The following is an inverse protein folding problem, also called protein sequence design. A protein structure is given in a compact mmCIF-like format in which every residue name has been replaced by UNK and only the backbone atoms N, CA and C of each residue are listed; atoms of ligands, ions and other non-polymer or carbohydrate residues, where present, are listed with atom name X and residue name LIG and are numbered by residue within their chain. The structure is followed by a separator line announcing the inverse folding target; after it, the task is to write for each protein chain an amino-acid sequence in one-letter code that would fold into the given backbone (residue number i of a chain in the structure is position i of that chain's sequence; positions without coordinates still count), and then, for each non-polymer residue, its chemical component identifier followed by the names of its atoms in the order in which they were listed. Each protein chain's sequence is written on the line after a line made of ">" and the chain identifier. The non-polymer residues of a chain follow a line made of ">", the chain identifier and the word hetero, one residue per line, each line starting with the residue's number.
data_IF_084552412905
#
_entry.id   IF_084552412905
#
_cell.length_a   1.000
_cell.length_b   1.000
_cell.length_c   1.000
_cell.angle_alpha   90.00
_cell.angle_beta   90.00
_cell.angle_gamma   90.00
#
_symmetry.space_group_name_H-M   'P 1'
#
loop_
_entity.id
_entity.type
_entity.pdbx_description
1 polymer ?
#
# COMPACT_ATOMS: atom_id res chain seq x y z
N UNK A 1 16.33 0.76 3.97
CA UNK A 1 15.31 -0.40 4.74
C UNK A 1 14.30 0.09 5.50
N UNK A 2 13.13 -0.37 5.97
CA UNK A 2 12.10 0.45 6.78
C UNK A 2 12.35 0.12 8.29
N UNK A 3 13.62 -0.53 8.17
CA UNK A 3 13.68 -0.77 9.89
C UNK A 3 15.62 -0.15 9.91
N UNK A 4 15.77 0.98 9.19
CA UNK A 4 16.81 1.65 9.24
C UNK A 4 16.40 2.61 10.69
N UNK A 5 17.56 2.49 11.69
CA UNK A 5 17.43 3.17 13.40
C UNK A 5 17.39 4.55 12.80
N UNK A 6 16.53 5.42 13.29
CA UNK A 6 16.42 6.72 13.51
C UNK A 6 18.02 7.78 13.97
N UNK A 7 18.37 8.47 13.23
CA UNK A 7 19.53 9.28 13.17
C UNK A 7 19.78 9.86 14.37
N UNK A 8 18.84 9.83 15.50
CA UNK A 8 18.80 10.29 16.60
C UNK A 8 17.96 9.78 17.61
N UNK A 9 18.38 8.36 17.21
CA UNK A 9 17.50 7.20 18.42
C UNK A 9 18.14 7.39 19.44
N UNK A 10 19.71 7.17 19.76
CA UNK A 10 20.31 7.44 21.09
C UNK A 10 20.31 8.35 21.85
N UNK A 11 19.40 9.25 21.33
CA UNK A 11 19.33 10.43 21.71
C UNK A 11 17.64 10.79 22.66
N UNK A 12 16.51 9.87 22.15
CA UNK A 12 15.22 9.74 22.58
C UNK A 12 14.94 9.17 24.21
N UNK A 13 16.01 8.45 24.81
CA UNK A 13 15.48 8.08 26.29
C UNK A 13 16.23 9.44 27.11
N UNK A 14 17.18 10.42 26.82
CA UNK A 14 17.63 11.34 27.44
C UNK A 14 16.32 12.59 27.12
N UNK A 15 15.57 12.85 26.50
CA UNK A 15 14.66 13.78 25.83
C UNK A 15 13.80 14.19 26.60
N UNK A 16 13.23 15.36 27.81
CA UNK A 16 12.20 15.51 28.27
C UNK A 16 10.68 15.36 27.51
N UNK A 17 9.89 15.14 27.77
CA UNK A 17 8.62 14.64 27.11
C UNK A 17 8.06 16.03 26.07
N UNK A 18 8.27 17.40 26.40
CA UNK A 18 8.26 17.94 25.48
C UNK A 18 8.88 17.96 24.25
N UNK A 19 10.45 18.08 24.79
CA UNK A 19 11.23 17.56 23.11
C UNK A 19 11.21 16.55 22.81
N UNK A 20 10.81 15.17 23.37
CA UNK A 20 10.42 14.66 22.70
C UNK A 20 8.95 14.43 21.35
N UNK A 21 7.97 15.42 22.25
CA UNK A 21 7.07 15.42 21.46
C UNK A 21 7.58 16.33 20.04
N UNK A 22 7.88 17.61 20.78
CA UNK A 22 8.73 18.19 19.29
C UNK A 22 9.33 17.51 18.02
N UNK A 23 10.07 16.70 18.37
CA UNK A 23 10.92 15.54 17.75
C UNK A 23 9.92 15.00 16.73
N UNK A 24 9.02 14.21 17.53
CA UNK A 24 7.70 13.41 16.77
C UNK A 24 6.94 14.15 15.70
N UNK A 25 6.89 15.70 16.67
CA UNK A 25 5.80 16.52 15.25
C UNK A 25 6.55 16.66 14.32
N UNK A 26 7.88 17.25 14.16
CA UNK A 26 8.89 17.69 13.35
C UNK A 26 8.70 16.58 12.09
N UNK A 27 9.23 15.04 12.66
CA UNK A 27 9.61 13.89 11.64
C UNK A 27 8.19 14.03 10.93
N UNK A 28 6.83 14.07 11.78
CA UNK A 28 4.83 13.84 10.91
C UNK A 28 5.81 14.87 10.20
N UNK A 29 5.78 16.06 10.65
CA UNK A 29 6.00 17.46 9.11
C UNK A 29 6.61 16.87 7.78
N UNK A 30 7.70 16.22 8.51
CA UNK A 30 8.74 15.98 7.21
C UNK A 30 8.12 14.63 6.36
N UNK A 31 7.28 13.66 6.89
CA UNK A 31 6.37 12.70 6.45
C UNK A 31 5.45 13.23 5.24
N UNK A 32 4.68 14.63 5.36
CA UNK A 32 3.80 15.22 4.90
C UNK A 32 4.65 15.85 3.74
N UNK A 33 5.59 16.52 3.88
CA UNK A 33 5.91 17.11 2.64
C UNK A 33 6.94 16.13 2.09
N UNK A 34 7.11 15.00 2.16
CA UNK A 34 7.71 13.85 1.32
C UNK A 34 7.08 13.50 0.39
N UNK A 35 5.56 13.49 0.48
CA UNK A 35 4.80 13.01 0.15
C UNK A 35 4.88 13.79 -1.62
N UNK A 36 4.67 15.63 -1.58
CA UNK A 36 4.46 16.51 -2.54
C UNK A 36 5.02 16.07 -3.65
N UNK A 37 6.30 15.76 -4.05
CA UNK A 37 6.63 15.41 -5.41
C UNK A 37 5.85 14.35 -6.19
N UNK A 38 5.62 13.63 -5.17
CA UNK A 38 4.45 12.28 -5.43
C UNK A 38 2.70 12.30 -5.75
N UNK A 39 2.20 13.48 -5.42
CA UNK A 39 1.35 13.71 -5.64
C UNK A 39 0.66 13.64 -6.65
N UNK A 40 1.04 13.75 -8.35
CA UNK A 40 0.62 13.47 -9.45
C UNK A 40 0.71 11.82 -10.05
N UNK A 41 1.69 11.34 -9.44
CA UNK A 41 1.22 9.58 -9.23
C UNK A 41 0.18 8.92 -8.59
N UNK A 42 -0.19 9.86 -7.06
CA UNK A 42 -0.97 9.32 -6.61
C UNK A 42 -2.24 9.55 -7.19
N UNK A 43 -2.69 10.98 -7.59
CA UNK A 43 -3.65 11.71 -8.48
C UNK A 43 -3.76 10.47 -9.48
N UNK A 44 -2.99 9.83 -10.36
CA UNK A 44 -3.05 8.53 -11.63
C UNK A 44 -3.47 7.65 -10.81
N UNK A 45 -3.38 6.84 -9.82
CA UNK A 45 -3.83 5.84 -9.23
C UNK A 45 -4.92 6.10 -8.49
N UNK A 46 -5.32 7.04 -8.02
CA UNK A 46 -6.62 7.51 -7.59
C UNK A 46 -7.51 7.66 -8.34
N UNK A 47 -7.45 8.05 -9.87
CA UNK A 47 -8.43 8.13 -10.80
C UNK A 47 -8.52 7.07 -11.09
N UNK A 48 -7.65 6.44 -12.02
CA UNK A 48 -7.74 4.35 -12.28
C UNK A 48 -8.19 3.73 -11.15
N UNK A 49 -8.14 3.78 -10.10
CA UNK A 49 -9.21 3.19 -8.83
C UNK A 49 -11.05 3.45 -9.12
N UNK A 50 -11.03 5.15 -8.74
CA UNK A 50 -12.12 5.47 -9.38
C UNK A 50 -13.35 5.44 -10.32
N UNK A 51 -12.35 5.09 -11.29
CA UNK A 51 -12.95 4.79 -12.70
C UNK A 51 -13.72 3.76 -12.76
N UNK A 52 -13.01 2.29 -12.05
CA UNK A 52 -13.50 1.09 -12.06
C UNK A 52 -14.43 1.27 -11.06
N UNK A 53 -14.28 1.78 -10.06
CA UNK A 53 -15.30 1.89 -8.69
C UNK A 53 -16.68 2.61 -9.68
N UNK A 54 -17.01 3.71 -10.35
CA UNK A 54 -17.87 4.17 -11.23
C UNK A 54 -18.48 3.36 -12.23
N UNK A 55 -17.69 2.17 -12.54
CA UNK A 55 -18.14 1.17 -13.90
C UNK A 55 -18.59 0.00 -13.04
N UNK A 56 -18.46 -0.24 -11.89
CA UNK A 56 -19.26 -1.05 -11.30
C UNK A 56 -18.34 -1.97 -10.41
N UNK A 57 -16.65 -1.75 -10.70
CA UNK A 57 -16.08 -2.84 -10.12
C UNK A 57 -15.62 -2.81 -8.44
N UNK A 58 -15.01 -3.34 -8.04
CA UNK A 58 -14.22 -3.58 -6.58
C UNK A 58 -12.78 -3.08 -6.33
N UNK A 59 -13.38 -2.27 -5.08
CA UNK A 59 -11.66 -2.07 -4.56
C UNK A 59 -10.57 -3.53 -3.43
N UNK A 60 -9.91 -4.11 -4.09
CA UNK A 60 -9.35 -4.93 -3.37
C UNK A 60 -7.93 -5.05 -2.83
N UNK A 61 -7.92 -4.93 -0.65
CA UNK A 61 -6.68 -4.37 -0.08
C UNK A 61 -5.84 -6.18 0.19
N UNK A 62 -4.66 -6.10 -0.33
CA UNK A 62 -4.10 -7.07 0.12
C UNK A 62 -2.76 -6.48 1.41
N UNK A 63 -2.28 -6.84 2.34
CA UNK A 63 -1.62 -6.77 3.58
C UNK A 63 -1.28 -7.55 4.08
N UNK A 64 -0.49 -7.30 4.96
CA UNK A 64 0.33 -8.53 6.60
C UNK A 64 0.20 -7.80 7.85
N UNK A 65 0.44 -8.25 8.60
CA UNK A 65 0.45 -7.37 10.11
C UNK A 65 -0.38 -5.89 10.10
N UNK A 66 0.17 -4.82 10.70
CA UNK A 66 -0.26 -3.82 10.80
C UNK A 66 -0.71 -3.21 9.35
N UNK A 67 0.02 -3.38 8.79
CA UNK A 67 -0.47 -2.86 7.13
C UNK A 67 -1.93 -3.56 6.54
N UNK A 68 -1.90 -4.46 6.71
CA UNK A 68 -3.28 -5.57 6.77
C UNK A 68 -4.46 -4.93 7.65
N UNK A 69 -3.85 -4.48 8.76
CA UNK A 69 -5.26 -4.12 9.82
C UNK A 69 -5.37 -2.70 9.41
N UNK A 70 -4.54 -1.92 8.74
CA UNK A 70 -5.09 -0.71 8.31
C UNK A 70 -5.89 -0.44 6.96
N UNK A 71 -5.36 -1.57 5.94
CA UNK A 71 -6.06 -1.47 4.81
C UNK A 71 -7.74 -2.08 5.34
N UNK A 72 -7.53 -3.32 6.37
CA UNK A 72 -9.01 -3.57 6.62
C UNK A 72 -9.82 -2.34 7.62
N UNK A 73 -9.10 -1.54 8.37
CA UNK A 73 -9.94 -0.56 8.76
C UNK A 73 -10.54 0.51 7.82
N UNK A 74 -9.53 0.78 6.81
CA UNK A 74 -10.38 1.72 5.74
C UNK A 74 -11.64 1.01 4.87
N UNK A 75 -11.78 -0.55 4.71
CA UNK A 75 -12.19 -0.93 3.69
C UNK A 75 -13.48 -1.41 5.09
N UNK A 76 -13.62 -1.67 6.37
CA UNK A 76 -14.60 -1.69 7.18
C UNK A 76 -15.32 0.09 7.48
N UNK A 77 -14.66 0.88 7.08
CA UNK A 77 -15.23 2.23 7.20
C UNK A 77 -15.95 2.93 6.08
N UNK A 78 -15.70 2.38 4.72
CA UNK A 78 -16.41 2.59 3.71
C UNK A 78 -18.12 2.79 3.31
N UNK A 79 -18.44 1.67 3.75
CA UNK A 79 -19.93 1.84 3.63
C UNK A 79 -20.52 2.65 4.37
N UNK A 80 -20.01 3.15 5.96
CA UNK A 80 -20.68 3.74 6.78
C UNK A 80 -20.47 5.21 6.65
N UNK A 81 -19.03 5.82 6.25
CA UNK A 81 -18.82 6.98 5.98
C UNK A 81 -19.30 7.35 4.48
N UNK A 82 -18.97 6.53 3.24
CA UNK A 82 -19.42 6.87 1.94
C UNK A 82 -20.88 6.53 1.42
N UNK A 83 -21.24 5.91 2.09
CA UNK A 83 -22.28 4.94 1.44
C UNK A 83 -22.37 4.23 0.53
N UNK A 84 -21.02 3.47 0.17
CA UNK A 84 -21.03 2.49 -0.53
C UNK A 84 -21.36 1.13 -0.43
N UNK A 85 -22.14 0.11 -1.58
CA UNK A 85 -22.62 -1.04 -0.73
C UNK A 85 -21.65 -1.84 -0.29
N UNK A 86 -21.87 -2.89 0.90
CA UNK A 86 -20.84 -3.69 1.39
C UNK A 86 -20.21 -4.69 0.11
N UNK A 87 -18.79 -5.05 0.60
CA UNK A 87 -18.20 -5.72 -0.59
C UNK A 87 -17.66 -4.95 -1.85
N UNK A 88 -18.38 -3.63 -2.01
CA UNK A 88 -17.53 -2.53 -2.72
C UNK A 88 -15.88 -2.69 -2.26
N UNK A 89 -15.50 -2.20 -1.15
CA UNK A 89 -13.92 -2.36 -0.74
C UNK A 89 -13.78 -3.39 0.45
N UNK A 90 -12.66 -4.20 -0.03
CA UNK A 90 -12.50 -5.18 0.75
C UNK A 90 -11.00 -5.20 0.71
N UNK A 91 -10.57 -6.21 2.03
CA UNK A 91 -9.21 -6.14 2.71
C UNK A 91 -9.30 -7.50 3.13
N UNK A 92 -7.72 -7.88 2.47
CA UNK A 92 -7.47 -9.26 2.86
C UNK A 92 -6.41 -9.80 3.32
N UNK A 93 -6.16 -9.98 4.64
CA UNK A 93 -5.33 -9.89 5.31
C UNK A 93 -4.53 -11.39 5.39
N UNK A 94 -3.37 -11.27 6.29
CA UNK A 94 -2.12 -12.28 6.85
C UNK A 94 -1.92 -11.53 7.92
N UNK A 95 -2.44 -12.05 9.04
CA UNK A 95 -2.33 -11.73 10.54
C UNK A 95 -1.72 -12.94 11.14
N UNK A 96 -1.55 -14.13 11.05
CA UNK A 96 -1.18 -14.99 11.47
C UNK A 96 0.59 -14.78 11.56
N UNK A 97 1.62 -14.99 12.78
CA UNK A 97 2.73 -15.34 12.37
C UNK A 97 3.18 -16.29 11.10
N UNK A 98 4.17 -15.68 10.59
CA UNK A 98 4.58 -16.43 9.45
C UNK A 98 3.83 -16.13 7.99
N UNK A 99 2.38 -15.94 7.83
CA UNK A 99 1.94 -15.83 6.91
C UNK A 99 2.45 -14.80 5.89
N UNK A 100 3.04 -13.70 6.53
CA UNK A 100 3.32 -12.21 5.41
C UNK A 100 4.82 -13.05 4.61
N UNK A 101 5.82 -13.61 4.56
CA UNK A 101 5.98 -14.87 4.16
C UNK A 101 5.70 -15.62 3.38
N UNK A 102 4.33 -16.23 3.12
CA UNK A 102 3.84 -16.97 2.42
C UNK A 102 3.29 -16.34 0.94
N UNK A 103 3.91 -16.46 0.11
CA UNK A 103 3.39 -16.02 -1.53
C UNK A 103 2.43 -16.92 -2.13
N UNK A 104 2.03 -18.09 -2.16
CA UNK A 104 1.42 -18.96 -2.38
C UNK A 104 -0.02 -18.35 -1.35
N UNK A 105 0.22 -18.49 -0.27
CA UNK A 105 -1.25 -17.88 0.69
C UNK A 105 -1.41 -16.07 0.14
N UNK A 106 -0.72 -15.46 -0.52
CA UNK A 106 -1.22 -13.93 -0.93
C UNK A 106 -2.10 -14.79 -2.63
N UNK A 107 -1.35 -15.34 -3.38
CA UNK A 107 -2.27 -15.80 -4.63
C UNK A 107 -3.40 -16.50 -4.34
N UNK A 108 -3.70 -17.38 -3.21
CA UNK A 108 -4.74 -17.87 -2.72
C UNK A 108 -5.87 -16.78 -2.40
N UNK A 109 -5.14 -16.14 -1.77
CA UNK A 109 -6.49 -15.11 -0.86
C UNK A 109 -7.21 -14.16 -2.43
N UNK A 110 -6.34 -14.04 -2.82
CA UNK A 110 -6.68 -13.14 -4.51
C UNK A 110 -7.22 -13.97 -5.33
N UNK A 111 -7.02 -14.80 -5.27
CA UNK A 111 -7.64 -16.06 -6.07
C UNK A 111 -9.56 -16.53 -5.93
N UNK A 112 -9.33 -16.37 -4.11
CA UNK A 112 -10.32 -16.49 -3.73
C UNK A 112 -11.39 -15.34 -4.01
N UNK A 113 -10.74 -13.93 -3.72
CA UNK A 113 -11.34 -12.79 -3.93
C UNK A 113 -11.75 -12.74 -5.43
N UNK A 114 -11.98 -13.80 -5.93
CA UNK A 114 -12.79 -13.49 -7.27
C UNK A 114 -12.35 -12.07 -8.17
N UNK A 115 -10.85 -11.91 -8.51
CA UNK A 115 -10.65 -10.89 -8.78
C UNK A 115 -11.47 -10.45 -10.43
N UNK A 116 -11.42 -9.56 -10.68
CA UNK A 116 -11.81 -9.09 -12.48
C UNK A 116 -11.29 -8.18 -13.22
N UNK A 117 -11.41 -8.06 -14.33
CA UNK A 117 -10.47 -7.18 -15.02
C UNK A 117 -11.21 -5.62 -14.61
N UNK A 118 -12.37 -5.71 -14.30
CA UNK A 118 -12.68 -4.28 -13.81
C UNK A 118 -12.88 -3.66 -12.17
N UNK A 119 -11.62 -4.77 -11.78
CA UNK A 119 -11.40 -4.20 -10.27
C UNK A 119 -10.33 -3.69 -10.19
N UNK A 120 -9.67 -3.05 -9.27
CA UNK A 120 -8.73 -2.62 -8.46
C UNK A 120 -8.39 -3.37 -7.84
N UNK A 121 -6.49 -3.60 -7.36
CA UNK A 121 -6.19 -4.70 -6.17
C UNK A 121 -5.11 -3.81 -5.75
N UNK A 122 -4.77 -3.13 -4.64
CA UNK A 122 -3.75 -2.08 -3.83
C UNK A 122 -3.18 -3.41 -2.63
N UNK A 123 -2.08 -3.62 -2.79
CA UNK A 123 -1.18 -3.98 -1.92
C UNK A 123 -0.57 -2.59 -1.03
N UNK A 124 -0.89 -2.97 0.37
CA UNK A 124 -0.39 -2.57 1.40
C UNK A 124 1.05 -3.10 1.97
N UNK A 125 2.38 -2.38 2.17
CA UNK A 125 3.44 -3.37 2.65
C UNK A 125 4.68 -1.94 2.87
N UNK A 126 4.99 -1.95 3.87
CA UNK A 126 6.45 -0.80 4.38
C UNK A 126 7.34 -1.42 3.24
N UNK A 127 7.87 -2.30 2.93
CA UNK A 127 8.95 -3.25 2.60
C UNK A 127 9.22 -3.11 1.27
N UNK A 128 7.90 -2.85 0.12
CA UNK A 128 7.36 -3.51 -0.83
C UNK A 128 7.88 -4.67 -1.37
N UNK A 129 8.28 -5.83 0.00
CA UNK A 129 8.31 -6.88 -0.20
C UNK A 129 7.88 -8.54 -0.24
N UNK A 130 6.64 -7.47 1.25
CA UNK A 130 6.24 -8.90 1.81
C UNK A 130 5.53 -10.06 0.79
N UNK A 131 6.09 -11.15 0.94
CA UNK A 131 5.82 -12.05 -0.33
C UNK A 131 3.86 -12.82 -0.30
N UNK A 132 3.31 -12.30 1.06
CA UNK A 132 1.93 -12.48 0.64
C UNK A 132 1.27 -11.39 -0.31
N UNK A 133 1.57 -10.23 -0.27
CA UNK A 133 1.08 -8.62 -0.91
C UNK A 133 1.88 -9.11 -2.61
N UNK A 134 3.17 -9.23 -2.72
CA UNK A 134 3.52 -9.53 -4.02
C UNK A 134 2.98 -10.86 -4.78
N UNK A 135 2.97 -11.94 -3.63
CA UNK A 135 1.56 -12.93 -4.60
C UNK A 135 0.25 -12.60 -4.84
N UNK A 136 0.14 -11.53 -3.95
CA UNK A 136 -1.65 -11.86 -4.27
C UNK A 136 -1.81 -10.52 -5.69
N UNK A 137 -0.34 -9.84 -5.68
CA UNK A 137 -0.49 -8.67 -7.04
C UNK A 137 -0.35 -9.19 -8.00
N UNK A 138 0.31 -10.47 -7.82
CA UNK A 138 0.74 -11.18 -9.44
C UNK A 138 -0.21 -12.06 -9.76
N UNK A 139 -0.86 -12.46 -8.83
CA UNK A 139 -2.12 -13.11 -9.50
C UNK A 139 -3.44 -12.02 -9.49
N UNK A 140 -3.36 -11.09 -9.33
CA UNK A 140 -4.41 -9.75 -9.41
C UNK A 140 -3.70 -9.37 -11.12
N UNK A 141 -2.30 -9.26 -11.35
CA UNK A 141 -1.66 -8.86 -12.52
C UNK A 141 -2.64 -9.98 -13.79
N UNK A 142 -2.20 -11.51 -13.76
CA UNK A 142 -2.63 -12.49 -14.36
C UNK A 142 -4.11 -12.22 -14.49
N UNK A 143 -4.69 -11.73 -13.92
CA UNK A 143 -6.25 -11.97 -14.69
C UNK A 143 -6.80 -10.40 -14.99
N UNK A 144 -5.25 -9.77 -15.22
CA UNK A 144 -5.57 -8.33 -15.67
C UNK A 144 -6.74 -7.42 -15.32
N UNK A 145 -6.28 -7.19 -13.43
CA UNK A 145 -6.58 -6.62 -12.58
C UNK A 145 -5.85 -5.14 -12.53
N UNK A 146 -6.46 -4.07 -12.73
CA UNK A 146 -5.65 -2.91 -12.28
C UNK A 146 -4.59 -3.13 -10.64
N UNK A 147 -3.40 -2.70 -10.83
CA UNK A 147 -2.48 -3.24 -9.41
C UNK A 147 -2.11 -1.77 -9.21
N UNK A 148 -1.89 -1.82 -7.45
CA UNK A 148 -1.07 -0.46 -7.12
C UNK A 148 -0.54 -1.25 -6.01
N UNK A 149 1.03 -0.97 -5.56
CA UNK A 149 1.53 -1.29 -4.65
C UNK A 149 2.50 -0.32 -3.80
N UNK A 150 1.16 0.25 -2.56
CA UNK A 150 1.57 1.41 -1.74
C UNK A 150 2.65 0.47 -0.70
N UNK A 151 4.18 1.47 -0.99
CA UNK A 151 5.45 0.84 -0.05
C UNK A 151 6.40 2.22 0.25
N UNK A 152 6.72 2.08 1.49
CA UNK A 152 7.67 2.90 1.48
C UNK A 152 9.11 2.08 2.30
N UNK A 153 10.11 2.69 0.97
CA UNK A 153 11.47 1.87 0.99
C UNK A 153 12.46 3.05 0.97
N UNK A 154 13.31 3.01 1.46
CA UNK A 154 14.87 4.19 1.16
C UNK A 154 15.71 3.89 2.56
N UNK A 155 16.58 4.75 2.01
CA UNK A 155 18.08 4.48 3.18
C UNK A 155 17.46 5.61 4.41
N UNK A 156 18.19 5.48 5.45
CA UNK A 156 17.89 5.85 6.85
C UNK A 156 17.98 7.82 6.54
N UNK A 157 18.57 8.16 5.34
CA UNK A 157 18.84 9.37 5.05
C UNK A 157 17.51 9.92 4.14
N UNK A 158 17.40 9.14 3.29
CA UNK A 158 16.38 9.21 2.52
C UNK A 158 14.99 8.43 2.93
N UNK A 159 14.05 8.88 3.27
CA UNK A 159 12.77 7.85 3.46
C UNK A 159 12.17 7.67 1.92
N UNK A 160 12.02 7.07 1.49
CA UNK A 160 11.42 7.02 -0.04
C UNK A 160 10.27 6.30 0.19
N UNK A 161 9.20 6.31 0.04
CA UNK A 161 7.86 5.38 -0.01
C UNK A 161 7.56 5.19 -1.37
N UNK A 162 7.66 3.73 -1.80
CA UNK A 162 7.16 3.64 -3.39
C UNK A 162 5.46 3.40 -3.36
N UNK A 163 4.62 3.95 -4.51
CA UNK A 163 3.57 3.65 -4.26
C UNK A 163 3.95 2.89 -5.96
N UNK A 164 4.46 2.01 -6.12
CA UNK A 164 4.12 0.76 -7.33
C UNK A 164 2.94 0.80 -7.86
N UNK A 165 2.26 2.04 -8.98
CA UNK A 165 1.26 1.68 -9.38
C UNK A 165 1.60 0.45 -11.28
N UNK A 166 0.77 -0.37 -11.12
CA UNK A 166 0.79 -1.70 -12.11
C UNK A 166 0.41 -1.36 -13.36
N UNK A 167 0.09 -0.78 -14.28
CA UNK A 167 -0.86 -0.98 -15.63
C UNK A 167 -0.76 -1.89 -16.66
N UNK A 168 -1.31 -2.63 -15.96
CA UNK A 168 -1.21 -3.88 -17.19
C UNK A 168 -2.17 -3.79 -17.98
N UNK A 169 -1.48 -3.25 -19.12
CA UNK A 169 -1.75 -3.06 -20.72
C UNK A 169 -2.12 -4.28 -20.92
N UNK A 170 -3.75 -4.99 -21.38
CA UNK A 170 -4.16 -6.36 -21.83
C UNK A 170 -3.62 -6.77 -23.16
N UNK A 171 -2.48 -5.97 -23.75
CA UNK A 171 -1.71 -6.38 -25.47
C UNK A 171 -0.33 -7.42 -25.32
N UNK A 172 0.36 -7.26 -24.33
CA UNK A 172 1.22 -8.30 -24.43
C UNK A 172 2.31 -8.72 -23.44
N UNK A 173 1.68 -8.98 -22.19
CA UNK A 173 2.53 -9.57 -21.05
C UNK A 173 3.52 -9.46 -20.89
N UNK A 174 3.83 -7.70 -21.38
CA UNK A 174 4.97 -7.44 -20.96
C UNK A 174 5.48 -6.09 -19.64
N UNK A 175 6.08 -6.30 -18.48
CA UNK A 175 6.37 -5.84 -17.54
C UNK A 175 6.66 -4.78 -17.55
N UNK A 176 7.26 -4.07 -18.90
CA UNK A 176 7.41 -2.74 -19.15
C UNK A 176 6.38 -1.36 -18.83
N UNK A 177 5.21 -1.36 -18.72
CA UNK A 177 4.73 -0.41 -18.73
C UNK A 177 4.23 -0.60 -16.60
N UNK A 178 5.48 -0.60 -15.72
CA UNK A 178 5.44 -0.04 -15.00
C UNK A 178 5.51 1.13 -14.04
N UNK A 179 4.29 1.99 -13.71
CA UNK A 179 4.53 3.26 -13.45
C UNK A 179 4.77 3.47 -12.04
N UNK A 180 5.93 3.54 -11.56
CA UNK A 180 6.38 3.66 -10.35
C UNK A 180 6.08 5.27 -9.76
N UNK A 181 5.19 4.65 -8.06
CA UNK A 181 4.74 5.75 -8.02
C UNK A 181 5.84 5.99 -6.72
N UNK A 182 6.62 6.60 -6.29
CA UNK A 182 6.95 6.82 -5.15
C UNK A 182 6.70 8.04 -3.94
N UNK A 183 6.50 7.35 -2.96
CA UNK A 183 5.65 8.10 -1.84
C UNK A 183 6.85 7.62 -0.96
N UNK A 184 7.23 8.97 -0.29
CA UNK A 184 8.66 9.66 0.52
C UNK A 184 7.72 9.74 1.45
N UNK A 185 7.93 8.86 2.99
CA UNK A 185 7.38 9.45 4.26
C UNK A 185 8.64 9.45 5.30
N UNK A 186 8.53 10.72 5.56
CA UNK A 186 9.69 10.85 6.17
C UNK A 186 9.90 10.42 7.81
N UNK A 187 11.08 9.75 8.20
CA UNK A 187 11.36 9.51 9.71
C UNK A 187 11.33 10.97 10.31
#
# INVERSE_FOLDING_TARGET
>A
MSEEVHPRADELDALGALDLARLMHDEDTHAVEAIAPHLPDIARAVEAVADRLRSGGRLHYFGAGTSGLIAAMDAAECPATFGVAEGTVQAHTALEPGQEDDRILGQDAARSASLRPGDAAVGVTASGRTAFVLGALEEATARGTFTVNVTYTGPATDVTGFVEVYETSPRDGSIDDIVRVAVTIGR
#
